data_IF_346607045127
#
_entry.id   IF_346607045127
#
_cell.length_a   1.000
_cell.length_b   1.000
_cell.length_c   1.000
_cell.angle_alpha   90.00
_cell.angle_beta   90.00
_cell.angle_gamma   90.00
#
_symmetry.space_group_name_H-M   'P 1'
#
loop_
_entity.id
_entity.type
_entity.pdbx_description
1 polymer ?
#
# COMPACT_ATOMS: atom_id res chain seq x y z
N UNK A 1 -19.06 6.53 -15.89
CA UNK A 1 -18.43 6.99 -15.05
C UNK A 1 -16.75 5.99 -14.84
N UNK A 2 -15.72 7.06 -15.29
CA UNK A 2 -14.75 6.60 -15.47
C UNK A 2 -13.63 6.05 -14.85
N UNK A 3 -12.69 5.29 -15.20
CA UNK A 3 -11.69 4.61 -14.38
C UNK A 3 -11.36 5.47 -13.28
N UNK A 4 -10.44 6.78 -13.90
CA UNK A 4 -10.24 7.59 -12.40
C UNK A 4 -11.22 7.74 -11.64
N UNK A 5 -12.30 8.45 -11.75
CA UNK A 5 -13.48 8.68 -10.96
C UNK A 5 -13.75 7.37 -10.36
N UNK A 6 -13.61 6.43 -10.61
CA UNK A 6 -13.99 5.14 -9.97
C UNK A 6 -12.97 5.30 -8.59
N UNK A 7 -11.69 5.28 -9.19
CA UNK A 7 -10.53 5.33 -8.00
C UNK A 7 -10.54 6.60 -7.19
N UNK A 8 -10.94 7.12 -7.41
CA UNK A 8 -10.92 8.47 -7.07
C UNK A 8 -12.32 8.53 -5.61
N UNK A 9 -13.13 7.50 -5.88
CA UNK A 9 -14.07 7.58 -5.20
C UNK A 9 -13.78 6.19 -4.09
N UNK A 10 -13.13 5.59 -4.68
CA UNK A 10 -12.39 4.24 -3.52
C UNK A 10 -11.87 5.12 -2.62
N UNK A 11 -10.63 5.69 -2.88
CA UNK A 11 -9.98 6.73 -2.04
C UNK A 11 -10.90 7.63 -1.51
N UNK A 12 -11.77 8.22 -1.91
CA UNK A 12 -12.21 8.99 -1.04
C UNK A 12 -13.41 8.45 0.40
N UNK A 13 -13.55 7.34 -0.10
CA UNK A 13 -14.48 6.63 0.26
C UNK A 13 -13.87 5.83 1.75
N UNK A 14 -12.62 5.23 1.48
CA UNK A 14 -11.44 5.33 2.68
C UNK A 14 -10.92 6.01 3.28
N UNK A 15 -11.43 6.90 2.84
CA UNK A 15 -11.18 8.38 4.17
C UNK A 15 -11.76 8.56 4.64
N UNK A 16 -13.14 8.66 4.14
CA UNK A 16 -14.58 8.42 5.14
C UNK A 16 -14.41 7.85 5.76
N UNK A 17 -14.50 6.52 5.73
CA UNK A 17 -14.25 5.51 6.80
C UNK A 17 -13.61 5.11 7.30
N UNK A 18 -12.32 6.08 7.82
CA UNK A 18 -11.16 5.84 8.74
C UNK A 18 -10.53 4.78 8.23
N UNK A 19 -10.54 4.43 7.37
CA UNK A 19 -9.77 3.13 7.04
C UNK A 19 -8.45 3.27 6.64
N UNK A 20 -7.48 2.37 6.13
CA UNK A 20 -6.30 2.59 5.66
C UNK A 20 -5.84 2.12 3.78
N UNK A 21 -4.91 3.16 3.38
CA UNK A 21 -4.37 2.45 2.35
C UNK A 21 -3.22 2.00 2.24
N UNK A 22 -2.98 0.92 1.78
CA UNK A 22 -2.02 0.13 1.85
C UNK A 22 -0.91 0.29 -0.04
N UNK A 23 0.07 0.31 0.29
CA UNK A 23 0.86 0.61 -1.17
C UNK A 23 1.65 -0.30 -0.62
N UNK A 24 2.18 -0.97 -1.99
CA UNK A 24 2.59 -2.08 -2.21
C UNK A 24 3.63 -1.86 -3.53
N UNK A 25 4.79 -2.58 -3.69
CA UNK A 25 5.75 -1.84 -4.91
C UNK A 25 7.36 -2.57 -4.25
N UNK A 26 7.83 -2.75 -4.85
CA UNK A 26 9.74 -3.24 -5.01
C UNK A 26 10.44 -2.62 -6.05
N UNK A 27 11.56 -2.55 -5.39
CA UNK A 27 12.77 -2.15 -6.91
C UNK A 27 12.53 -0.50 -6.54
N UNK A 28 12.68 -0.74 -8.24
CA UNK A 28 12.57 1.07 -8.58
C UNK A 28 11.04 1.12 -7.93
N UNK A 29 9.90 0.27 -7.81
CA UNK A 29 8.50 0.51 -7.74
C UNK A 29 8.43 0.66 -5.75
N UNK A 30 9.20 0.60 -5.44
CA UNK A 30 9.71 0.51 -3.68
C UNK A 30 9.29 2.27 -3.93
N UNK A 31 10.05 2.95 -4.17
CA UNK A 31 10.66 4.32 -3.90
C UNK A 31 9.08 5.01 -4.06
N UNK A 32 8.28 4.85 -4.72
CA UNK A 32 6.93 5.25 -5.88
C UNK A 32 5.74 4.98 -4.26
N UNK A 33 5.52 3.62 -3.42
CA UNK A 33 4.56 3.80 -2.42
C UNK A 33 5.05 4.20 -1.41
N UNK A 34 6.48 4.56 -1.02
CA UNK A 34 6.92 4.97 0.09
C UNK A 34 6.34 6.85 0.09
N UNK A 35 7.10 7.47 -1.29
CA UNK A 35 6.63 8.58 -1.53
C UNK A 35 5.07 8.70 -1.75
N UNK A 36 4.39 8.22 -2.46
CA UNK A 36 2.63 8.25 -2.44
C UNK A 36 2.44 8.31 -0.68
N UNK A 37 2.91 6.96 0.16
CA UNK A 37 2.44 7.31 1.57
C UNK A 37 2.35 8.39 2.57
N UNK A 38 3.34 9.25 2.27
CA UNK A 38 3.86 10.39 2.75
C UNK A 38 2.77 11.46 2.25
N UNK A 39 2.74 11.26 0.82
CA UNK A 39 1.74 12.86 -0.12
C UNK A 39 0.53 12.51 0.41
N UNK A 40 0.07 10.99 0.63
CA UNK A 40 -1.51 11.26 0.53
C UNK A 40 -1.84 11.20 2.42
N UNK A 41 -1.04 10.45 3.18
CA UNK A 41 -1.04 11.11 4.23
C UNK A 41 -1.16 12.83 4.69
N UNK A 42 -0.41 13.48 4.04
CA UNK A 42 -0.03 14.55 4.44
C UNK A 42 -1.08 15.56 3.76
N UNK A 43 -1.55 15.17 2.90
CA UNK A 43 -2.09 16.51 1.59
C UNK A 43 -3.46 15.80 1.65
N UNK A 44 -4.12 14.83 1.86
CA UNK A 44 -5.37 13.99 1.81
C UNK A 44 -5.61 13.54 3.17
N UNK A 45 -4.84 13.88 4.01
CA UNK A 45 -5.33 13.20 5.76
C UNK A 45 -5.82 12.14 5.98
N UNK A 46 -4.94 11.03 4.79
CA UNK A 46 -5.28 9.57 4.54
C UNK A 46 -4.50 9.42 5.89
N UNK A 47 -4.91 7.49 6.42
CA UNK A 47 -4.34 6.72 7.27
C UNK A 47 -3.79 5.79 5.72
N UNK A 48 -2.38 5.99 5.83
CA UNK A 48 -1.52 5.15 4.84
C UNK A 48 -0.15 4.58 5.20
N UNK A 49 0.10 3.36 4.65
CA UNK A 49 1.37 2.75 5.05
C UNK A 49 1.76 2.06 3.99
N UNK A 50 3.10 1.95 3.61
CA UNK A 50 4.00 1.45 2.34
C UNK A 50 4.85 0.18 3.33
N UNK A 51 4.67 -0.98 2.88
CA UNK A 51 4.82 -2.33 2.72
C UNK A 51 6.37 -2.32 2.54
N UNK A 52 6.85 -1.43 2.05
CA UNK A 52 8.32 -1.43 1.77
C UNK A 52 9.32 -0.56 2.70
N UNK A 53 8.66 0.38 3.49
CA UNK A 53 8.99 1.11 4.33
C UNK A 53 9.73 0.08 5.96
N UNK A 54 9.40 -0.52 6.41
CA UNK A 54 9.80 -1.50 6.91
C UNK A 54 10.70 -2.65 6.99
N UNK A 55 12.11 -2.20 6.52
CA UNK A 55 12.99 -2.99 5.92
C UNK A 55 13.07 -4.37 7.07
N UNK A 56 13.01 -4.50 7.94
CA UNK A 56 13.33 -5.92 8.86
C UNK A 56 11.95 -6.61 8.58
N UNK A 57 10.62 -6.11 8.35
CA UNK A 57 9.55 -7.35 8.18
C UNK A 57 9.30 -7.47 6.98
N UNK A 58 10.46 -6.76 5.67
CA UNK A 58 10.19 -7.21 4.36
C UNK A 58 11.09 -8.53 4.42
N UNK A 59 12.56 -8.09 4.88
CA UNK A 59 13.16 -8.72 4.88
C UNK A 59 13.11 -10.66 5.53
N UNK A 60 12.33 -10.47 6.82
CA UNK A 60 11.92 -11.50 7.24
C UNK A 60 11.38 -12.40 6.24
N UNK A 61 10.08 -11.93 5.95
CA UNK A 61 9.51 -12.62 5.19
C UNK A 61 9.84 -13.50 4.35
N UNK A 62 10.56 -12.27 3.77
CA UNK A 62 11.57 -12.77 2.24
C UNK A 62 12.16 -14.22 2.98
N UNK A 63 13.13 -14.09 4.30
CA UNK A 63 14.26 -15.06 4.44
C UNK A 63 13.58 -15.88 5.26
N UNK A 64 12.60 -16.07 5.56
CA UNK A 64 12.08 -16.84 6.84
C UNK A 64 10.85 -18.02 5.68
N UNK A 65 10.39 -17.03 4.34
CA UNK A 65 9.40 -17.62 3.68
C UNK A 65 10.16 -17.59 2.20
N UNK A 66 9.22 -16.88 1.39
CA UNK A 66 9.76 -16.81 0.21
C UNK A 66 9.65 -15.37 -0.12
N UNK A 67 10.66 -14.77 -1.17
CA UNK A 67 10.30 -13.51 -1.78
C UNK A 67 9.48 -13.02 -1.95
N UNK A 68 7.91 -13.92 -2.54
CA UNK A 68 6.92 -13.59 -3.22
C UNK A 68 5.89 -13.23 -2.29
N UNK A 69 6.21 -13.81 -0.68
CA UNK A 69 5.29 -13.13 0.41
C UNK A 69 5.59 -12.35 1.16
N UNK A 70 6.95 -11.14 0.39
CA UNK A 70 6.91 -10.16 1.45
C UNK A 70 5.71 -9.18 1.67
N UNK A 71 4.76 -8.56 0.73
CA UNK A 71 3.68 -7.91 0.62
C UNK A 71 1.99 -8.65 1.37
N UNK A 72 2.36 -10.01 0.67
CA UNK A 72 0.78 -11.07 1.18
C UNK A 72 1.06 -11.20 2.80
N UNK A 73 2.56 -11.73 3.16
CA UNK A 73 2.43 -11.52 4.56
C UNK A 73 2.30 -10.60 5.48
N UNK A 74 2.98 -9.22 4.88
CA UNK A 74 2.33 -8.23 6.09
C UNK A 74 1.21 -7.45 5.59
N UNK A 75 0.53 -7.72 4.42
CA UNK A 75 -0.79 -7.63 4.40
C UNK A 75 -1.86 -8.21 4.86
N UNK A 76 -1.70 -9.45 5.38
CA UNK A 76 -2.18 -9.77 6.38
C UNK A 76 -2.54 -9.71 7.34
N UNK A 77 -1.56 -9.30 8.05
CA UNK A 77 -1.08 -8.85 9.62
C UNK A 77 -1.93 -7.31 9.45
N UNK A 78 -1.83 -6.69 8.28
CA UNK A 78 -2.17 -5.10 8.43
C UNK A 78 -3.81 -4.47 8.26
N UNK A 79 -3.93 -5.46 7.37
CA UNK A 79 -5.29 -5.19 6.27
C UNK A 79 -6.45 -5.44 7.55
N UNK A 80 -7.32 -4.46 6.82
CA UNK A 80 -8.68 -4.54 7.73
C UNK A 80 -10.03 -4.49 6.87
N UNK A 81 -11.06 -5.01 7.30
CA UNK A 81 -12.11 -4.67 6.16
C UNK A 81 -12.27 -3.27 5.73
N UNK A 82 -12.69 -3.22 4.87
CA UNK A 82 -12.30 -0.94 4.04
C UNK A 82 -11.60 -0.70 3.68
N UNK A 83 -10.14 -1.08 4.16
CA UNK A 83 -9.00 -1.06 3.82
C UNK A 83 -8.59 -1.29 2.49
N UNK A 84 -7.99 -0.04 1.34
CA UNK A 84 -7.48 -0.15 -0.23
C UNK A 84 -6.11 -0.76 -0.21
N UNK A 85 -5.57 -1.30 -1.61
CA UNK A 85 -4.68 -1.63 -1.50
C UNK A 85 -4.39 -1.23 -2.74
N UNK A 86 -2.96 -0.66 -3.00
CA UNK A 86 -2.48 -0.09 -4.01
C UNK A 86 -1.24 -0.24 -4.47
N UNK A 87 -1.31 -1.32 -5.37
CA UNK A 87 0.17 -1.79 -6.37
C UNK A 87 0.67 -1.26 -7.01
N UNK A 88 2.22 -1.08 -7.24
CA UNK A 88 2.82 -0.22 -8.45
C UNK A 88 3.76 -1.55 -8.89
N UNK A 89 4.06 -1.51 -10.23
CA UNK A 89 4.55 -2.75 -10.97
C UNK A 89 5.41 -1.49 -12.11
N UNK A 90 6.58 -1.72 -12.41
CA UNK A 90 7.59 -1.45 -13.17
C UNK A 90 7.38 -2.74 -14.57
N UNK A 91 6.75 -3.19 -14.45
CA UNK A 91 6.16 -4.28 -15.65
C UNK A 91 5.45 -4.48 -16.50
N UNK A 92 4.72 -3.50 -15.43
CA UNK A 92 3.07 -3.18 -16.15
C UNK A 92 2.34 -4.19 -15.27
#
# INVERSE_FOLDING_TARGET
MSQIEEFWLLVENTRKSGSTVHFIGNGGSAGTPSHSAGDWSKELSLRTISHSDNASSLTAWANDTDYENVFVGQLSTFIRSGDLVVGFSGSG
#
